data_IF_120515127328
#
_entry.id   IF_120515127328
#
_cell.length_a   1.000
_cell.length_b   1.000
_cell.length_c   1.000
_cell.angle_alpha   90.00
_cell.angle_beta   90.00
_cell.angle_gamma   90.00
#
_symmetry.space_group_name_H-M   'P 1'
#
loop_
_entity.id
_entity.type
_entity.pdbx_description
1 polymer ?
#
# COMPACT_ATOMS: atom_id res chain seq x y z
N UNK A 1 12.81 -26.34 44.09
CA UNK A 1 12.81 -27.11 42.53
C UNK A 1 12.85 -25.98 41.59
N UNK A 2 13.75 -26.02 40.88
CA UNK A 2 13.52 -24.74 39.65
C UNK A 2 13.08 -25.67 38.60
N UNK A 3 12.12 -24.80 38.42
CA UNK A 3 11.47 -25.54 37.17
C UNK A 3 11.90 -24.82 35.43
N UNK A 4 12.33 -26.35 34.69
CA UNK A 4 12.85 -26.00 33.64
C UNK A 4 11.64 -25.05 32.92
N UNK A 5 12.29 -24.17 32.15
CA UNK A 5 12.38 -22.93 31.78
C UNK A 5 11.35 -23.44 30.43
N UNK A 6 10.02 -22.92 29.87
CA UNK A 6 9.86 -23.49 28.78
C UNK A 6 10.39 -22.93 27.58
N UNK A 7 10.73 -24.20 26.60
CA UNK A 7 11.46 -23.68 25.09
C UNK A 7 10.44 -23.40 24.00
N UNK A 8 10.61 -22.56 22.80
CA UNK A 8 10.06 -22.85 21.66
C UNK A 8 9.42 -23.92 21.22
N UNK A 9 10.74 -25.14 21.09
CA UNK A 9 10.17 -26.15 20.14
C UNK A 9 9.77 -27.53 21.20
N UNK A 10 9.34 -27.05 22.50
CA UNK A 10 8.37 -27.74 23.11
C UNK A 10 7.03 -27.54 22.44
N UNK A 11 6.24 -26.30 22.57
CA UNK A 11 5.41 -25.78 21.90
C UNK A 11 4.68 -26.66 20.83
N UNK A 12 5.39 -27.52 20.19
CA UNK A 12 5.31 -27.90 18.53
C UNK A 12 4.00 -27.03 17.77
N UNK A 13 4.60 -26.08 17.68
CA UNK A 13 3.48 -24.95 16.98
C UNK A 13 3.51 -25.52 15.51
N UNK A 14 2.45 -25.62 14.97
CA UNK A 14 2.37 -25.68 13.03
C UNK A 14 1.75 -24.21 12.61
N UNK A 15 1.75 -24.30 11.39
CA UNK A 15 1.08 -22.73 10.57
C UNK A 15 -0.20 -23.17 10.43
N UNK A 16 -1.18 -22.25 10.50
CA UNK A 16 -2.48 -22.87 10.09
C UNK A 16 -2.41 -22.65 8.81
N UNK A 17 -3.34 -23.72 8.32
CA UNK A 17 -3.66 -23.98 6.72
C UNK A 17 -4.98 -23.74 6.43
N UNK A 18 -5.69 -23.74 7.56
CA UNK A 18 -7.27 -24.10 7.52
C UNK A 18 -7.66 -23.29 6.36
N UNK A 19 -8.78 -23.54 5.40
CA UNK A 19 -9.87 -23.04 4.67
C UNK A 19 -11.37 -23.32 4.97
N UNK A 20 -11.64 -22.37 4.42
CA UNK A 20 -13.22 -22.05 4.39
C UNK A 20 -13.94 -22.42 3.35
N UNK A 21 -14.73 -22.85 3.01
CA UNK A 21 -15.27 -22.92 1.48
C UNK A 21 -16.45 -22.27 1.54
N UNK A 22 -16.70 -21.53 0.70
CA UNK A 22 -17.58 -20.45 -0.05
C UNK A 22 -18.44 -20.71 -1.62
N UNK A 23 -19.53 -21.23 -1.61
CA UNK A 23 -20.40 -21.76 -2.78
C UNK A 23 -20.91 -20.26 -3.48
N UNK A 24 -20.04 -20.24 -4.26
CA UNK A 24 -20.47 -19.24 -5.15
C UNK A 24 -21.02 -19.96 -6.49
N UNK A 25 -22.62 -19.45 -7.13
CA UNK A 25 -23.24 -20.16 -7.73
C UNK A 25 -23.20 -21.99 -7.32
N UNK A 26 -22.45 -22.41 -8.61
CA UNK A 26 -22.24 -23.90 -8.38
C UNK A 26 -20.49 -24.32 -7.79
N UNK A 27 -20.10 -23.53 -7.88
CA UNK A 27 -18.52 -23.50 -7.46
C UNK A 27 -18.05 -23.01 -6.13
N UNK A 28 -17.50 -23.98 -5.94
CA UNK A 28 -16.69 -24.23 -4.43
C UNK A 28 -15.24 -23.24 -4.52
N UNK A 29 -15.23 -22.30 -3.64
CA UNK A 29 -14.09 -21.38 -3.22
C UNK A 29 -13.30 -21.66 -1.78
N UNK A 30 -12.14 -21.90 -1.81
CA UNK A 30 -11.47 -22.23 -0.92
C UNK A 30 -11.15 -20.51 -0.73
N UNK A 31 -11.22 -20.26 0.73
CA UNK A 31 -10.91 -19.22 1.37
C UNK A 31 -10.01 -19.39 2.71
N UNK A 32 -8.41 -19.24 2.76
CA UNK A 32 -7.88 -19.14 3.51
C UNK A 32 -7.88 -18.55 4.74
N UNK A 33 -8.02 -19.37 5.60
CA UNK A 33 -8.13 -18.47 7.09
C UNK A 33 -7.11 -17.57 8.28
N UNK A 34 -5.94 -17.96 6.97
CA UNK A 34 -4.31 -17.24 7.64
C UNK A 34 -3.58 -16.86 6.25
N UNK A 35 -2.90 -15.81 6.18
CA UNK A 35 -2.10 -15.74 5.03
C UNK A 35 -0.55 -15.68 5.72
N UNK A 36 0.27 -16.09 5.41
CA UNK A 36 1.71 -15.80 5.58
C UNK A 36 2.14 -14.39 5.53
N UNK A 37 3.17 -13.95 6.65
CA UNK A 37 3.10 -12.37 6.28
C UNK A 37 3.91 -12.23 5.01
N UNK A 38 4.82 -13.02 4.77
CA UNK A 38 5.68 -12.58 3.43
C UNK A 38 4.23 -12.02 2.33
N UNK A 39 3.24 -13.07 2.27
CA UNK A 39 2.43 -13.07 1.26
C UNK A 39 1.64 -11.97 1.80
N UNK A 40 1.44 -11.36 2.94
CA UNK A 40 1.00 -10.32 3.47
C UNK A 40 1.32 -8.79 2.79
N UNK A 41 2.73 -8.85 3.30
CA UNK A 41 3.58 -7.75 2.75
C UNK A 41 3.76 -8.12 1.15
N UNK A 42 3.38 -9.02 0.48
CA UNK A 42 3.44 -8.41 -0.92
C UNK A 42 2.14 -8.31 -1.53
N UNK A 43 0.66 -8.36 -0.93
CA UNK A 43 -0.21 -8.11 -1.13
C UNK A 43 -0.21 -6.36 -0.71
N UNK A 44 0.22 -5.64 0.57
CA UNK A 44 0.25 -4.67 0.80
C UNK A 44 0.86 -3.52 -0.18
N UNK A 45 2.12 -4.15 -0.43
CA UNK A 45 2.76 -3.56 -1.43
C UNK A 45 2.57 -3.49 -2.95
N UNK A 46 1.43 -4.41 -3.31
CA UNK A 46 0.74 -4.35 -4.45
C UNK A 46 -0.19 -3.21 -4.39
N UNK A 47 -1.27 -3.48 -3.70
CA UNK A 47 -2.07 -2.36 -3.24
C UNK A 47 -1.13 -0.68 -3.20
N UNK A 48 -0.57 -0.18 -2.69
CA UNK A 48 0.82 0.81 -2.48
C UNK A 48 0.88 1.04 -4.02
N UNK A 49 1.89 0.73 -4.73
CA UNK A 49 2.10 0.82 -6.13
C UNK A 49 1.17 0.88 -6.96
N UNK A 50 0.31 -0.06 -7.39
CA UNK A 50 -1.11 0.19 -7.83
C UNK A 50 -1.80 1.18 -8.33
N UNK A 51 -2.04 1.80 -6.50
CA UNK A 51 -3.18 2.63 -6.15
C UNK A 51 -2.31 4.38 -6.34
N UNK A 52 -0.62 4.07 -6.68
CA UNK A 52 -0.36 5.59 -6.20
C UNK A 52 -0.56 6.48 -7.75
N UNK A 53 -0.96 8.17 -7.46
CA UNK A 53 -0.88 8.43 -8.88
C UNK A 53 0.59 8.79 -8.90
N UNK A 54 1.03 9.85 -9.92
CA UNK A 54 2.09 10.50 -10.70
C UNK A 54 3.05 11.21 -9.81
N UNK A 55 2.04 11.40 -8.53
CA UNK A 55 3.01 12.11 -7.26
C UNK A 55 2.78 11.57 -6.21
N UNK A 56 3.28 10.06 -6.45
CA UNK A 56 2.76 8.91 -5.48
C UNK A 56 2.41 8.86 -4.05
N UNK A 57 0.92 9.87 -4.15
CA UNK A 57 0.20 9.69 -3.41
C UNK A 57 -0.87 8.37 -3.71
N UNK A 58 -1.67 7.77 -2.84
CA UNK A 58 -1.89 6.78 -3.01
C UNK A 58 -3.28 7.20 -2.89
N UNK A 59 -4.28 7.23 -4.50
CA UNK A 59 -5.43 7.44 -5.11
C UNK A 59 -6.54 6.73 -4.08
N UNK A 60 -7.34 7.22 -3.34
CA UNK A 60 -8.39 6.29 -2.61
C UNK A 60 -9.39 5.57 -3.19
N UNK A 61 -10.16 5.77 -4.36
CA UNK A 61 -10.50 4.61 -5.28
C UNK A 61 -10.08 3.94 -5.74
N UNK A 62 -8.80 4.01 -6.07
CA UNK A 62 -7.82 3.00 -6.78
C UNK A 62 -7.09 1.95 -5.48
N UNK A 63 -7.32 2.32 -4.43
CA UNK A 63 -6.87 1.42 -2.62
C UNK A 63 -8.23 0.85 -2.59
N UNK A 64 -9.11 1.29 -3.11
CA UNK A 64 -10.69 0.39 -2.67
C UNK A 64 -10.19 -0.52 -3.72
N UNK A 65 -10.07 -0.09 -5.08
CA UNK A 65 -10.40 -0.83 -6.27
C UNK A 65 -9.04 -2.27 -6.06
N UNK A 66 -7.87 -1.79 -6.05
CA UNK A 66 -7.21 -3.01 -5.61
C UNK A 66 -6.56 -3.74 -4.49
N UNK A 67 -7.26 -2.35 -3.34
CA UNK A 67 -7.51 -3.99 -2.13
C UNK A 67 -8.28 -4.93 -1.92
N UNK A 68 -9.02 -4.30 -2.94
CA UNK A 68 -10.70 -5.52 -2.84
C UNK A 68 -9.87 -6.54 -3.90
N UNK A 69 -9.30 -6.40 -4.92
CA UNK A 69 -8.42 -7.44 -5.80
C UNK A 69 -7.89 -7.94 -5.09
N UNK A 70 -6.66 -7.61 -4.67
CA UNK A 70 -5.30 -8.20 -3.91
C UNK A 70 -5.52 -9.43 -2.98
N UNK A 71 -6.49 -8.69 -2.21
CA UNK A 71 -7.26 -9.40 -0.94
C UNK A 71 -7.95 -10.49 -1.72
N UNK A 72 -8.69 -10.76 -2.64
CA UNK A 72 -9.29 -11.95 -3.24
C UNK A 72 -8.32 -12.94 -3.90
N UNK A 73 -7.08 -12.50 -4.85
CA UNK A 73 -6.02 -12.62 -5.12
C UNK A 73 -5.33 -13.94 -4.19
N UNK A 74 -4.94 -12.76 -2.86
CA UNK A 74 -3.77 -13.87 -1.74
C UNK A 74 -5.14 -14.80 -1.14
N UNK A 75 -5.90 -14.58 -0.92
CA UNK A 75 -6.88 -15.73 0.03
C UNK A 75 -7.58 -16.33 -0.65
N UNK A 76 -8.05 -16.53 -1.73
CA UNK A 76 -8.79 -17.75 -2.66
C UNK A 76 -7.73 -18.08 -3.30
N UNK A 77 -8.27 -19.54 -3.68
CA UNK A 77 -8.11 -20.38 -5.04
C UNK A 77 -8.67 -19.84 -6.10
N UNK A 78 -9.22 -18.42 -6.37
CA UNK A 78 -10.30 -18.27 -7.78
C UNK A 78 -9.02 -17.89 -8.80
N UNK A 79 -9.21 -18.68 -9.79
CA UNK A 79 -8.67 -18.59 -10.50
C UNK A 79 -9.02 -17.02 -12.12
N UNK A 80 -8.03 -16.08 -12.14
CA UNK A 80 -8.37 -15.17 -13.12
C UNK A 80 -7.30 -15.05 -14.08
N UNK A 81 -8.04 -15.27 -15.71
CA UNK A 81 -7.01 -14.91 -16.79
C UNK A 81 -6.30 -13.74 -16.62
N UNK A 82 -5.01 -13.59 -17.96
CA UNK A 82 -4.63 -11.95 -17.65
C UNK A 82 -5.06 -11.25 -18.01
N UNK A 83 -5.82 -11.52 -19.53
CA UNK A 83 -7.20 -10.33 -19.69
C UNK A 83 -7.58 -9.63 -18.94
N UNK A 84 -8.12 -10.73 -17.54
CA UNK A 84 -9.18 -9.79 -16.58
C UNK A 84 -8.45 -9.63 -15.79
N UNK A 85 -7.09 -9.94 -15.90
CA UNK A 85 -6.66 -8.79 -15.16
C UNK A 85 -5.90 -7.46 -15.41
N UNK A 86 -5.69 -7.25 -16.46
CA UNK A 86 -5.41 -6.31 -17.45
C UNK A 86 -6.86 -5.08 -17.67
N UNK A 87 -7.98 -5.32 -17.02
CA UNK A 87 -8.81 -4.50 -16.99
C UNK A 87 -9.55 -5.08 -15.53
N UNK A 88 -8.89 -4.69 -14.54
CA UNK A 88 -9.22 -4.54 -13.13
C UNK A 88 -10.35 -3.86 -12.28
N UNK A 89 -10.45 -2.55 -13.39
CA UNK A 89 -11.99 -1.67 -13.26
C UNK A 89 -13.46 -2.63 -13.46
N UNK A 90 -13.16 -3.25 -14.27
CA UNK A 90 -14.06 -4.03 -14.73
C UNK A 90 -14.47 -5.58 -13.83
N UNK A 91 -13.45 -5.53 -13.91
CA UNK A 91 -13.23 -7.01 -13.19
C UNK A 91 -13.58 -6.42 -11.41
N UNK A 92 -13.34 -5.90 -10.80
CA UNK A 92 -13.43 -4.70 -9.48
C UNK A 92 -15.54 -4.90 -9.51
N UNK A 93 -15.89 -4.18 -10.57
CA UNK A 93 -17.42 -3.83 -10.64
C UNK A 93 -17.98 -5.00 -10.97
N UNK A 94 -17.93 -6.53 -11.57
CA UNK A 94 -18.18 -7.69 -11.49
C UNK A 94 -17.99 -8.05 -10.28
N UNK A 95 -17.03 -7.51 -9.52
CA UNK A 95 -17.17 -8.81 -7.91
C UNK A 95 -17.77 -8.10 -7.17
N UNK A 96 -17.71 -6.86 -7.07
CA UNK A 96 -18.56 -6.27 -6.22
C UNK A 96 -20.10 -6.38 -6.46
N UNK A 97 -20.33 -6.24 -7.90
CA UNK A 97 -22.05 -5.96 -8.30
C UNK A 97 -23.11 -6.96 -7.89
N UNK A 98 -21.78 -8.38 -8.44
CA UNK A 98 -22.59 -9.66 -8.13
C UNK A 98 -22.76 -10.10 -6.62
N UNK A 99 -22.21 -9.50 -5.73
CA UNK A 99 -22.27 -9.85 -4.51
C UNK A 99 -20.78 -11.30 -3.94
N UNK A 100 -20.06 -11.08 -5.31
CA UNK A 100 -19.17 -12.02 -4.35
C UNK A 100 -17.79 -11.85 -4.22
N UNK A 101 -17.83 -10.49 -4.15
CA UNK A 101 -16.49 -9.89 -3.43
C UNK A 101 -17.14 -9.78 -1.91
N UNK A 102 -17.61 -9.73 -1.46
CA UNK A 102 -18.13 -9.33 -0.16
C UNK A 102 -18.50 -11.01 0.44
N UNK A 103 -18.97 -11.97 -0.69
CA UNK A 103 -19.22 -13.38 0.48
C UNK A 103 -17.68 -13.65 0.17
N UNK A 104 -16.63 -13.81 -0.22
CA UNK A 104 -15.55 -14.04 0.05
C UNK A 104 -14.63 -13.47 1.11
N UNK A 105 -14.90 -12.33 0.68
CA UNK A 105 -13.81 -11.47 2.48
C UNK A 105 -14.85 -11.24 3.79
N UNK A 106 -16.03 -11.44 3.82
CA UNK A 106 -16.49 -12.30 5.06
C UNK A 106 -16.56 -13.54 5.07
N UNK A 107 -15.70 -14.38 4.45
CA UNK A 107 -15.28 -15.84 5.20
C UNK A 107 -14.02 -15.58 5.97
N UNK A 108 -13.01 -14.64 5.24
CA UNK A 108 -11.92 -14.33 6.00
C UNK A 108 -12.20 -13.79 7.68
N UNK A 109 -11.38 -14.39 8.41
CA UNK A 109 -11.39 -13.95 9.63
C UNK A 109 -11.45 -12.32 9.88
N UNK A 110 -12.26 -11.87 10.86
CA UNK A 110 -12.13 -10.44 10.91
C UNK A 110 -11.36 -9.89 11.31
N UNK A 111 -10.15 -10.46 11.86
CA UNK A 111 -8.89 -9.89 12.64
C UNK A 111 -7.79 -10.41 11.56
N UNK A 112 -7.83 -11.46 10.38
CA UNK A 112 -6.62 -11.72 9.61
C UNK A 112 -7.25 -10.10 8.53
N UNK A 113 -8.64 -9.44 8.44
CA UNK A 113 -8.72 -9.01 7.77
C UNK A 113 -8.28 -7.61 8.12
N UNK A 114 -8.85 -7.56 9.21
CA UNK A 114 -8.10 -6.10 9.87
C UNK A 114 -6.70 -6.09 9.68
N UNK A 115 -6.10 -6.75 10.06
CA UNK A 115 -4.31 -6.70 9.24
C UNK A 115 -4.11 -6.45 8.39
N UNK A 116 -4.86 -6.70 7.13
CA UNK A 116 -4.19 -6.30 6.21
C UNK A 116 -4.93 -5.09 6.12
N UNK A 117 -6.27 -4.28 5.96
CA UNK A 117 -6.49 -3.28 5.93
C UNK A 117 -5.66 -2.39 6.96
N UNK A 118 -5.04 -2.26 8.02
CA UNK A 118 -4.33 -1.50 8.79
C UNK A 118 -3.25 -1.82 8.17
N UNK A 119 -2.19 -2.67 7.60
CA UNK A 119 -1.52 -2.40 7.27
C UNK A 119 -1.35 -1.77 5.93
N UNK A 120 -2.55 -2.07 5.01
CA UNK A 120 -2.54 -0.89 3.79
C UNK A 120 -2.36 0.76 4.79
N UNK A 121 -3.26 1.28 5.70
CA UNK A 121 -3.29 2.12 5.97
C UNK A 121 -2.26 3.04 6.58
N UNK A 122 -1.70 2.17 7.48
CA UNK A 122 -0.64 2.73 7.99
C UNK A 122 0.95 2.65 6.90
N UNK A 123 0.86 1.97 5.75
CA UNK A 123 1.54 1.86 4.78
C UNK A 123 1.28 3.39 4.03
N UNK A 124 0.48 3.55 3.32
CA UNK A 124 -0.34 5.43 3.25
C UNK A 124 0.44 6.13 4.12
N UNK A 125 -0.35 6.13 5.07
CA UNK A 125 -0.05 7.10 6.29
C UNK A 125 1.59 7.59 5.59
N UNK A 126 2.51 6.07 6.21
CA UNK A 126 3.58 6.67 6.41
C UNK A 126 4.10 7.34 4.99
N UNK A 127 3.75 7.08 3.95
CA UNK A 127 4.41 7.49 2.30
C UNK A 127 4.20 9.24 2.72
N UNK A 128 2.94 9.51 3.35
CA UNK A 128 1.88 10.87 3.03
C UNK A 128 2.94 11.52 4.14
N UNK A 129 3.52 11.02 5.28
CA UNK A 129 4.20 11.77 6.40
C UNK A 129 5.49 11.74 6.02
N UNK A 130 5.88 10.32 5.42
CA UNK A 130 7.30 11.58 4.70
C UNK A 130 7.47 12.06 3.50
N UNK A 131 6.40 12.19 2.58
CA UNK A 131 6.47 13.01 1.53
C UNK A 131 6.11 14.60 1.87
N UNK A 132 5.85 15.02 3.17
CA UNK A 132 5.19 15.98 3.58
C UNK A 132 6.51 16.58 4.98
N UNK A 133 7.43 15.60 4.93
CA UNK A 133 8.53 15.98 5.91
C UNK A 133 9.60 17.02 4.73
N UNK A 134 10.21 17.99 5.92
CA UNK A 134 11.31 18.20 4.96
C UNK A 134 12.37 17.50 3.67
N UNK A 135 12.41 16.04 4.72
CA UNK A 135 13.12 15.48 3.36
C UNK A 135 12.75 15.08 2.37
N UNK A 136 11.25 14.70 2.22
CA UNK A 136 10.41 14.61 1.29
C UNK A 136 10.06 15.63 0.22
N UNK A 137 10.09 17.25 0.46
CA UNK A 137 10.13 18.17 0.05
C UNK A 137 11.40 18.24 -0.90
N UNK A 138 13.07 18.35 0.11
CA UNK A 138 14.09 18.75 -0.50
C UNK A 138 14.43 17.25 -1.77
N UNK A 139 13.59 16.45 -1.32
CA UNK A 139 13.87 15.77 -2.73
C UNK A 139 12.99 15.51 -3.52
N UNK A 140 11.91 16.30 -3.69
CA UNK A 140 10.84 16.25 -4.55
C UNK A 140 11.32 17.47 -5.54
N UNK A 141 11.83 18.45 -4.80
CA UNK A 141 12.78 19.68 -5.34
C UNK A 141 13.94 19.60 -6.16
N UNK A 142 14.76 18.99 -5.35
CA UNK A 142 15.90 17.81 -5.90
C UNK A 142 15.24 17.21 -7.67
N UNK A 143 14.70 16.83 -7.51
CA UNK A 143 14.54 15.65 -8.74
C UNK A 143 13.60 16.44 -9.79
N UNK A 144 12.63 17.36 -9.56
CA UNK A 144 12.20 18.44 -10.72
C UNK A 144 13.73 19.35 -10.87
N UNK A 145 14.79 19.88 -9.75
CA UNK A 145 15.52 20.75 -10.85
C UNK A 145 17.27 19.89 -10.84
N UNK A 146 16.57 18.75 -10.86
CA UNK A 146 17.59 17.75 -11.85
C UNK A 146 18.21 17.87 -12.78
N UNK A 147 17.75 18.49 -13.45
CA UNK A 147 17.58 18.69 -15.12
C UNK A 147 18.10 20.65 -15.38
N UNK A 148 18.40 20.92 -14.52
CA UNK A 148 19.08 22.45 -14.51
C UNK A 148 20.65 21.86 -13.55
N UNK A 149 21.31 22.41 -14.36
CA UNK A 149 22.70 22.90 -14.26
C UNK A 149 23.00 23.51 -13.38
N UNK A 150 22.85 23.37 -12.33
CA UNK A 150 23.07 24.42 -10.93
C UNK A 150 24.42 24.78 -10.65
N UNK A 151 25.09 25.58 -11.97
CA UNK A 151 26.06 26.14 -11.76
C UNK A 151 26.30 26.82 -10.70
N UNK A 152 27.39 26.60 -9.89
CA UNK A 152 28.14 27.53 -8.90
C UNK A 152 27.99 28.77 -8.67
N UNK A 153 28.38 29.52 -10.16
CA UNK A 153 28.18 30.67 -10.53
C UNK A 153 27.11 31.42 -10.96
N UNK A 154 26.10 30.39 -11.30
CA UNK A 154 24.43 30.88 -11.28
C UNK A 154 23.99 31.39 -10.14
N UNK A 155 24.16 30.17 -9.28
CA UNK A 155 23.36 30.38 -7.86
C UNK A 155 24.20 31.55 -7.53
N UNK A 156 25.54 32.09 -7.05
CA UNK A 156 25.83 33.48 -6.29
C UNK A 156 25.65 34.35 -7.14
N UNK A 157 25.24 34.55 -8.86
CA UNK A 157 24.85 35.63 -9.11
C UNK A 157 23.55 35.53 -8.69
N UNK A 158 22.43 35.19 -8.71
CA UNK A 158 21.20 34.87 -8.48
C UNK A 158 20.74 35.57 -7.08
N UNK A 159 21.67 34.88 -6.21
CA UNK A 159 22.04 35.25 -4.91
C UNK A 159 22.26 36.24 -4.25
N UNK A 160 22.91 37.27 -5.21
CA UNK A 160 23.39 39.15 -5.45
C UNK A 160 22.69 39.19 -5.62
N UNK A 161 21.42 39.20 -6.66
CA UNK A 161 20.04 39.86 -7.11
C UNK A 161 19.31 40.34 -6.27
N UNK A 162 19.35 41.69 -6.02
CA UNK A 162 18.69 42.13 -4.76
C UNK A 162 16.78 41.59 -4.90
N UNK A 163 16.35 41.56 -5.64
CA UNK A 163 15.11 40.97 -5.81
C UNK A 163 15.05 39.12 -5.30
N UNK A 164 16.07 39.08 -5.92
CA UNK A 164 15.59 37.58 -5.11
C UNK A 164 15.86 37.37 -4.22
N UNK A 165 16.88 38.11 -3.67
CA UNK A 165 17.13 38.21 -2.03
C UNK A 165 15.89 38.40 -1.44
N UNK A 166 15.46 39.81 -1.74
CA UNK A 166 14.14 39.71 -1.34
C UNK A 166 12.72 39.43 -1.16
N UNK A 167 12.68 38.59 -2.42
CA UNK A 167 12.03 37.42 -2.07
C UNK A 167 11.90 36.15 -1.27
N UNK A 168 13.32 35.97 -1.09
CA UNK A 168 13.82 34.72 -0.29
C UNK A 168 13.94 35.26 0.97
N UNK A 169 13.64 36.57 1.26
CA UNK A 169 13.33 36.96 2.86
C UNK A 169 11.95 36.75 3.03
N UNK A 170 11.19 36.96 2.18
CA UNK A 170 9.84 37.54 2.02
C UNK A 170 9.15 35.99 2.40
N UNK A 171 9.80 34.48 1.69
CA UNK A 171 9.27 33.43 1.95
C UNK A 171 9.60 33.09 3.36
N UNK A 172 11.35 32.95 3.89
CA UNK A 172 11.60 33.09 5.12
C UNK A 172 10.64 33.60 6.29
N UNK A 173 10.14 34.89 6.06
CA UNK A 173 9.37 35.35 7.10
C UNK A 173 7.90 34.75 6.99
N UNK A 174 7.60 34.05 5.62
CA UNK A 174 6.42 33.56 5.91
C UNK A 174 6.16 32.12 6.19
N UNK A 175 7.44 31.38 6.45
CA UNK A 175 7.57 29.85 6.61
C UNK A 175 8.16 30.10 8.33
N UNK A 176 8.46 30.83 9.23
CA UNK A 176 8.69 31.20 10.45
C UNK A 176 7.59 31.65 11.27
#
# INVERSE_FOLDING_TARGET
MAGTKPTFAKLKLQKNTEVKIVKVNELEIEVKQYLPVEDKLKLISNVINYSADENNFANPVKVDVFGTLEIIYAYTNLGFTEKQKEDPANLYDLLISSGVADELINAIPEMEYAAVIDGINDCIEAVYNYKNSIMGILETVSQDYSGLELDAQNIQKSLADPNNMALLKDILTKLG
#
